data_IF_915479801190
#
_entry.id   IF_915479801190
#
_cell.length_a   1.000
_cell.length_b   1.000
_cell.length_c   1.000
_cell.angle_alpha   90.00
_cell.angle_beta   90.00
_cell.angle_gamma   90.00
#
_symmetry.space_group_name_H-M   'P 1'
#
loop_
_entity.id
_entity.type
_entity.pdbx_description
1 polymer ?
#
# COMPACT_ATOMS: atom_id res chain seq x y z
N UNK A 1 3.46 -13.65 -14.38
CA UNK A 1 5.33 -12.43 -14.92
C UNK A 1 5.29 -11.62 -13.51
N UNK A 2 6.34 -11.36 -12.75
CA UNK A 2 6.22 -10.18 -12.27
C UNK A 2 6.98 -9.17 -12.55
N UNK A 3 6.77 -7.96 -12.53
CA UNK A 3 7.35 -6.67 -12.65
C UNK A 3 7.49 -6.33 -11.39
N UNK A 4 8.75 -5.48 -10.97
CA UNK A 4 9.38 -4.71 -10.24
C UNK A 4 9.87 -3.65 -10.28
N UNK A 5 9.59 -2.49 -10.31
CA UNK A 5 10.21 -0.39 -10.46
C UNK A 5 10.58 -0.36 -9.33
N UNK A 6 12.34 -0.30 -8.80
CA UNK A 6 12.29 0.41 -7.97
C UNK A 6 12.06 1.59 -7.83
N UNK A 7 12.18 2.30 -6.92
CA UNK A 7 12.06 4.10 -6.97
C UNK A 7 12.89 4.53 -5.67
N UNK A 8 13.36 4.12 -4.80
CA UNK A 8 14.19 4.72 -3.97
C UNK A 8 14.22 3.75 -2.58
N UNK A 9 15.36 3.76 -1.85
CA UNK A 9 15.18 2.99 -0.57
C UNK A 9 14.03 1.93 -0.39
N UNK A 10 13.32 1.89 0.33
CA UNK A 10 12.33 0.89 0.15
C UNK A 10 11.14 0.76 -0.58
N UNK A 11 11.13 1.81 -1.30
CA UNK A 11 9.96 2.71 -2.15
C UNK A 11 10.17 1.45 -3.68
N UNK A 12 8.87 0.77 -3.94
CA UNK A 12 8.78 0.29 -5.37
C UNK A 12 7.65 0.32 -5.45
N UNK A 13 6.99 -0.25 -7.11
CA UNK A 13 6.58 -0.92 -7.55
C UNK A 13 6.87 -2.28 -8.01
N UNK A 14 5.41 -3.13 -7.54
CA UNK A 14 4.64 -4.53 -7.55
C UNK A 14 3.90 -4.64 -8.53
N UNK A 15 4.26 -5.30 -9.92
CA UNK A 15 3.16 -5.68 -10.74
C UNK A 15 3.22 -6.93 -10.91
N UNK A 16 1.98 -7.46 -10.28
CA UNK A 16 1.73 -9.17 -10.61
C UNK A 16 0.31 -9.41 -10.71
N UNK A 17 -0.27 -10.62 -11.59
CA UNK A 17 -1.61 -10.64 -11.71
C UNK A 17 -2.56 -10.04 -11.89
N UNK A 18 -2.14 -8.61 -12.42
CA UNK A 18 -3.55 -7.39 -12.78
C UNK A 18 -3.29 -6.34 -11.77
N UNK A 19 -2.94 -6.10 -10.28
CA UNK A 19 -2.25 -5.77 -9.32
C UNK A 19 -1.09 -5.03 -9.39
N UNK A 20 -1.39 -4.10 -8.76
CA UNK A 20 -0.38 -2.86 -9.02
C UNK A 20 -0.31 -2.55 -7.44
N UNK A 21 1.19 -3.31 -6.76
CA UNK A 21 1.53 -2.95 -5.41
C UNK A 21 2.45 -1.95 -4.98
N UNK A 22 2.12 -0.57 -4.59
CA UNK A 22 3.22 0.20 -3.98
C UNK A 22 3.51 -0.11 -2.39
N UNK A 23 5.21 -0.38 -2.23
CA UNK A 23 5.62 -0.64 -1.33
C UNK A 23 6.25 0.71 -0.27
N UNK A 24 6.58 0.94 0.64
CA UNK A 24 6.60 1.97 1.52
C UNK A 24 6.62 3.66 0.71
N UNK A 25 5.57 3.98 0.07
CA UNK A 25 5.96 5.26 -0.64
C UNK A 25 5.91 6.52 0.09
N UNK A 26 7.38 7.09 -0.57
CA UNK A 26 7.54 7.89 -0.05
C UNK A 26 8.78 8.75 -1.57
N UNK A 27 9.20 10.38 -1.80
CA UNK A 27 8.96 10.96 -2.61
C UNK A 27 7.79 11.93 -3.19
N UNK A 28 6.88 11.82 -2.41
CA UNK A 28 5.78 13.01 -3.01
C UNK A 28 5.19 12.02 -4.23
N UNK A 29 4.12 12.43 -5.03
CA UNK A 29 3.48 12.39 -6.00
C UNK A 29 4.06 12.28 -7.53
N UNK A 30 5.38 13.16 -6.92
CA UNK A 30 6.24 13.06 -8.68
C UNK A 30 7.05 12.20 -8.83
N UNK A 31 7.62 10.92 -7.74
CA UNK A 31 8.05 9.69 -7.97
C UNK A 31 7.29 9.05 -8.63
N UNK A 32 6.02 9.02 -8.53
CA UNK A 32 5.07 8.40 -8.91
C UNK A 32 4.56 8.06 -10.41
N UNK A 33 5.05 9.44 -10.70
CA UNK A 33 4.37 10.15 -12.46
C UNK A 33 4.64 8.93 -13.43
N UNK A 34 3.03 8.85 -14.30
CA UNK A 34 2.93 7.99 -15.30
C UNK A 34 3.46 6.61 -14.82
N UNK A 35 3.25 6.33 -13.49
CA UNK A 35 2.67 5.08 -12.60
C UNK A 35 1.23 4.45 -13.09
N UNK A 36 0.67 3.71 -13.15
CA UNK A 36 -0.69 3.19 -13.16
C UNK A 36 -1.53 3.27 -11.11
N UNK A 37 -2.02 4.20 -10.96
CA UNK A 37 -2.47 3.78 -9.72
C UNK A 37 -2.34 2.62 -8.75
N UNK A 38 -2.03 2.61 -7.34
CA UNK A 38 -1.95 1.45 -6.63
C UNK A 38 -3.42 0.63 -6.58
N UNK A 39 -3.57 -0.83 -6.71
CA UNK A 39 -4.45 -1.52 -5.95
C UNK A 39 -4.47 -1.54 -4.82
N UNK A 40 -3.28 -1.71 -3.93
CA UNK A 40 -2.63 -2.44 -2.74
C UNK A 40 -1.58 -1.16 -2.34
N UNK A 41 -1.38 -0.59 -1.38
CA UNK A 41 -0.59 -0.06 -0.74
C UNK A 41 -0.16 -0.95 0.66
N UNK A 42 1.57 -1.26 0.29
CA UNK A 42 2.11 -2.05 1.91
C UNK A 42 3.12 -0.82 3.02
N UNK A 43 2.76 -0.93 3.18
CA UNK A 43 3.50 0.17 4.27
C UNK A 43 3.98 -0.50 5.38
N UNK A 44 5.16 -0.64 5.53
CA UNK A 44 6.36 -1.92 6.60
C UNK A 44 6.50 -1.08 7.98
N UNK A 45 6.73 -0.07 8.19
CA UNK A 45 6.72 0.93 9.56
C UNK A 45 6.74 2.36 9.44
N UNK A 46 6.74 3.00 10.94
CA UNK A 46 6.39 4.09 11.02
C UNK A 46 7.62 5.11 10.36
N UNK A 47 8.82 4.61 10.54
CA UNK A 47 10.18 5.62 10.37
C UNK A 47 9.30 6.45 8.79
N UNK A 48 10.50 7.35 8.78
CA UNK A 48 10.14 8.56 7.73
C UNK A 48 10.82 8.16 6.39
N UNK A 49 11.68 7.38 6.21
CA UNK A 49 12.15 6.78 5.17
C UNK A 49 11.29 5.62 4.65
N UNK A 50 9.77 5.05 5.45
CA UNK A 50 8.80 4.22 4.98
C UNK A 50 7.55 4.64 4.64
N UNK A 51 7.73 5.80 5.45
CA UNK A 51 5.80 6.19 5.91
C UNK A 51 6.26 7.49 5.58
N UNK A 52 5.53 8.39 4.53
CA UNK A 52 4.90 9.76 4.60
C UNK A 52 3.35 10.26 4.37
N UNK A 53 2.70 10.62 5.12
CA UNK A 53 1.90 10.72 5.16
C UNK A 53 1.45 11.82 3.75
N UNK A 54 2.11 13.24 3.65
CA UNK A 54 1.66 13.76 2.61
C UNK A 54 2.28 12.88 0.90
N UNK A 55 3.10 11.96 0.54
CA UNK A 55 2.97 10.95 -0.11
C UNK A 55 2.01 9.87 -0.01
N UNK A 56 1.59 9.60 0.66
CA UNK A 56 0.48 8.87 1.12
C UNK A 56 -1.24 9.30 0.52
N UNK A 57 -1.32 10.71 1.07
CA UNK A 57 -2.28 11.37 0.91
C UNK A 57 -2.69 12.13 -0.60
N UNK A 58 -1.55 11.74 -1.40
CA UNK A 58 -1.55 12.52 -2.68
C UNK A 58 -1.16 11.39 -3.95
N UNK A 59 -1.25 9.73 -3.27
CA UNK A 59 -1.42 8.46 -4.49
C UNK A 59 -2.13 7.89 -3.89
N UNK A 60 -3.23 7.67 -2.96
CA UNK A 60 -3.72 6.25 -2.42
C UNK A 60 -5.15 6.81 -3.25
N UNK A 61 -5.68 6.04 -4.09
CA UNK A 61 -6.93 6.73 -4.36
C UNK A 61 -8.05 5.50 -3.29
N UNK A 62 -9.36 6.03 -3.69
CA UNK A 62 -10.54 5.47 -2.69
C UNK A 62 -10.28 3.88 -2.77
N UNK A 63 -10.29 3.23 -3.74
CA UNK A 63 -10.54 1.86 -3.92
C UNK A 63 -9.45 0.60 -3.71
N UNK A 64 -8.32 1.84 -3.06
CA UNK A 64 -7.06 0.58 -3.39
C UNK A 64 -7.25 -0.16 -1.22
N UNK A 65 -6.54 -0.76 -1.21
CA UNK A 65 -6.05 -1.74 -0.07
C UNK A 65 -5.42 -1.11 0.46
N UNK A 66 -4.90 -0.92 1.70
CA UNK A 66 -3.91 -0.55 2.68
C UNK A 66 -3.75 -1.31 3.74
N UNK A 67 -2.51 -1.89 3.38
CA UNK A 67 -1.85 -2.77 4.05
C UNK A 67 -0.84 -2.22 5.30
N UNK A 68 -1.11 -2.17 6.31
CA UNK A 68 0.16 -1.46 7.15
C UNK A 68 0.25 -2.19 8.52
N UNK A 69 1.13 -2.18 9.24
CA UNK A 69 0.98 -2.90 11.22
C UNK A 69 -0.15 -1.83 11.91
N UNK A 70 -0.44 -1.80 12.99
CA UNK A 70 -1.24 -1.03 13.74
C UNK A 70 -0.39 0.28 13.92
N UNK A 71 0.96 -0.12 14.23
CA UNK A 71 1.75 1.40 14.53
C UNK A 71 1.63 2.30 13.91
N UNK A 72 1.53 2.14 12.15
CA UNK A 72 1.68 3.12 10.85
C UNK A 72 -0.27 3.58 11.10
N UNK A 73 -1.05 2.91 11.39
CA UNK A 73 -2.33 3.49 11.33
C UNK A 73 -2.92 4.71 12.54
N UNK A 74 -2.28 3.96 13.79
CA UNK A 74 -2.50 4.95 15.45
C UNK A 74 -1.57 6.76 14.45
N UNK A 75 -0.88 6.70 13.81
CA UNK A 75 -0.32 7.52 13.53
C UNK A 75 -0.21 8.60 12.60
N UNK A 76 -1.72 8.03 11.67
CA UNK A 76 -2.04 8.48 10.19
C UNK A 76 -3.08 9.67 10.96
N UNK A 77 -2.83 11.30 10.80
CA UNK A 77 -4.24 11.84 11.61
C UNK A 77 -5.21 12.11 10.66
N UNK A 78 -6.63 11.86 10.70
CA UNK A 78 -7.27 12.24 10.05
C UNK A 78 -7.83 11.87 8.82
N UNK A 79 -6.92 10.26 8.59
CA UNK A 79 -7.41 9.50 7.38
C UNK A 79 -8.57 8.82 7.36
N UNK A 80 -10.22 9.59 7.02
CA UNK A 80 -10.80 8.74 7.30
C UNK A 80 -10.70 6.77 6.21
N UNK A 81 -10.42 5.89 6.80
CA UNK A 81 -10.15 4.53 6.73
C UNK A 81 -11.35 4.24 6.86
N UNK A 82 -12.32 4.58 6.82
CA UNK A 82 -14.06 3.36 6.97
C UNK A 82 -14.45 3.10 5.49
N UNK A 83 -14.11 3.81 4.49
CA UNK A 83 -13.85 3.44 3.01
C UNK A 83 -12.75 2.58 2.27
N UNK A 84 -11.70 2.52 3.26
CA UNK A 84 -10.89 1.43 2.90
C UNK A 84 -10.69 0.31 4.29
N UNK A 85 -11.70 -0.47 3.61
CA UNK A 85 -12.00 -2.09 4.72
C UNK A 85 -11.34 -2.76 5.17
N UNK A 86 -9.65 -2.46 4.93
CA UNK A 86 -8.71 -2.92 5.52
C UNK A 86 -7.31 -2.45 6.10
N UNK A 87 -7.64 -1.62 7.16
CA UNK A 87 -6.59 -1.64 7.92
C UNK A 87 -6.56 -2.87 8.88
N UNK A 88 -6.13 -3.65 8.17
CA UNK A 88 -5.78 -5.41 8.78
C UNK A 88 -4.83 -5.47 9.81
N UNK A 89 -5.12 -4.64 10.76
CA UNK A 89 -3.74 -4.86 12.01
C UNK A 89 -4.66 -5.66 12.96
N UNK A 90 -5.44 -6.69 12.53
CA UNK A 90 -5.88 -8.59 13.08
C UNK A 90 -6.22 -9.17 11.70
N UNK A 91 -5.17 -10.34 11.73
CA UNK A 91 -5.56 -11.24 10.81
C UNK A 91 -6.94 -11.93 12.04
N UNK A 92 -8.28 -11.33 11.65
CA UNK A 92 -9.26 -12.11 12.21
C UNK A 92 -9.03 -13.62 11.33
N UNK A 93 -8.89 -14.84 11.79
CA UNK A 93 -8.62 -16.15 11.24
C UNK A 93 -9.67 -16.26 10.37
N UNK A 94 -10.73 -15.40 9.83
CA UNK A 94 -11.43 -16.11 8.61
C UNK A 94 -11.22 -14.84 7.45
N UNK A 95 -10.29 -13.70 7.23
CA UNK A 95 -10.13 -12.88 5.82
C UNK A 95 -9.08 -13.21 5.46
N UNK A 96 -8.67 -14.48 4.74
CA UNK A 96 -7.70 -14.79 4.11
C UNK A 96 -8.21 -14.25 2.50
N UNK A 97 -8.78 -13.19 2.29
CA UNK A 97 -9.01 -12.85 0.56
C UNK A 97 -7.08 -12.35 -0.08
N UNK A 98 -6.64 -13.34 0.14
CA UNK A 98 -5.06 -13.57 -0.11
C UNK A 98 -5.71 -14.31 -1.38
N UNK A 99 -5.50 -13.62 -3.04
CA UNK A 99 -5.55 -13.88 -4.63
C UNK A 99 -6.28 -15.26 -4.68
N UNK A 100 -7.32 -15.60 -5.35
CA UNK A 100 -8.03 -16.87 -5.86
C UNK A 100 -6.94 -17.41 -6.00
N UNK A 101 -7.20 -18.68 -4.84
CA UNK A 101 -6.66 -19.89 -4.84
C UNK A 101 -6.00 -20.12 -6.45
N UNK A 102 -4.66 -20.23 -6.43
CA UNK A 102 -4.45 -20.59 -7.86
C UNK A 102 -5.01 -21.99 -7.76
N UNK A 103 -5.40 -22.18 -8.84
CA UNK A 103 -6.56 -23.40 -9.07
C UNK A 103 -4.71 -24.70 -9.60
N UNK A 104 -5.31 -25.90 -8.54
CA UNK A 104 -4.85 -26.80 -9.61
C UNK A 104 -5.29 -28.06 -9.11
#
# INVERSE_FOLDING_TARGET
>A
MVTIHPISHATAILKWGGEIIYTDPVGGASAFEGQRKPTLILITDIHWDHLSAETLAAILPKDASLIAPKAVVDILPGMDMSSNETAFAYISPGILRIFPKCAR
#
